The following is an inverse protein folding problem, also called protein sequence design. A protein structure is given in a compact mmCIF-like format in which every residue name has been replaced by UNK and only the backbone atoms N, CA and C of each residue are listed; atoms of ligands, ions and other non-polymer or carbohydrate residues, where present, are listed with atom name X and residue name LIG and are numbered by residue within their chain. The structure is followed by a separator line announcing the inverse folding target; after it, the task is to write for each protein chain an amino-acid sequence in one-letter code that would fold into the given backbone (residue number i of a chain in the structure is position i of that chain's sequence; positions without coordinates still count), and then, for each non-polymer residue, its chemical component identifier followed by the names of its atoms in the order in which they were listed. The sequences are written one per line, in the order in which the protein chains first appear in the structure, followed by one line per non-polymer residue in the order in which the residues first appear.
data_IF_881851553585
#
_entry.id   IF_881851553585
#
_cell.length_a   1.000
_cell.length_b   1.000
_cell.length_c   1.000
_cell.angle_alpha   90.00
_cell.angle_beta   90.00
_cell.angle_gamma   90.00
#
_symmetry.space_group_name_H-M   'P 1'
#
loop_
_entity.id
_entity.type
_entity.pdbx_description
1 polymer ?
#
# COMPACT_ATOMS: atom_id res chain seq x y z
N UNK A 1 15.23 -19.43 0.54
CA UNK A 1 13.81 -19.21 1.28
C UNK A 1 13.09 -18.40 0.68
N UNK A 2 11.86 -19.47 -0.25
CA UNK A 2 11.62 -17.84 -1.21
C UNK A 2 10.48 -17.69 -0.25
N UNK A 3 10.87 -16.21 -0.11
CA UNK A 3 9.64 -15.47 0.86
C UNK A 3 8.48 -14.98 -0.51
N UNK A 4 7.51 -15.38 -0.18
CA UNK A 4 6.22 -14.97 -1.02
C UNK A 4 6.06 -13.34 -0.64
N UNK A 5 6.59 -12.74 -1.38
CA UNK A 5 5.89 -10.99 -1.25
C UNK A 5 4.44 -10.75 -1.36
N UNK A 6 3.82 -11.09 -0.24
CA UNK A 6 2.71 -10.63 -0.35
C UNK A 6 2.44 -9.45 0.28
N UNK A 7 2.89 -8.68 -0.84
CA UNK A 7 2.96 -6.39 -0.13
C UNK A 7 1.31 -6.46 -0.03
N UNK A 8 1.12 -6.04 1.71
CA UNK A 8 0.11 -6.24 1.79
C UNK A 8 -0.22 -4.96 1.67
N UNK A 9 -1.61 -4.72 1.34
CA UNK A 9 -2.02 -3.31 0.65
C UNK A 9 -1.81 -2.37 1.33
N UNK A 10 -1.14 -1.31 1.20
CA UNK A 10 -1.50 0.00 1.95
C UNK A 10 -2.27 0.69 0.71
N UNK A 11 -3.73 1.16 1.24
CA UNK A 11 -4.69 1.21 0.18
C UNK A 11 -5.29 2.94 0.90
N UNK A 12 -5.12 3.80 -0.62
CA UNK A 12 -5.36 5.10 -0.03
C UNK A 12 -6.90 5.68 -1.09
N UNK A 13 -6.89 6.96 -0.98
CA UNK A 13 -8.08 7.62 -1.64
C UNK A 13 -8.43 8.29 -2.10
N UNK A 14 -8.86 8.47 -3.55
CA UNK A 14 -9.18 9.83 -3.87
C UNK A 14 -10.84 9.93 -3.98
N UNK A 15 -11.47 11.03 -3.25
CA UNK A 15 -12.59 11.60 -3.57
C UNK A 15 -13.33 12.05 -4.97
N UNK A 16 -13.90 10.81 -5.63
CA UNK A 16 -14.28 11.17 -6.70
C UNK A 16 -15.85 11.57 -6.27
N UNK A 17 -16.38 12.29 -6.16
CA UNK A 17 -17.73 12.84 -6.28
C UNK A 17 -18.86 12.09 -7.54
N UNK A 18 -19.30 11.17 -6.60
CA UNK A 18 -20.57 10.48 -7.39
C UNK A 18 -21.64 11.04 -7.07
N UNK A 19 -22.37 11.72 -7.71
CA UNK A 19 -23.81 12.16 -7.82
C UNK A 19 -24.79 10.91 -7.15
N UNK A 20 -25.25 11.09 -5.94
CA UNK A 20 -26.02 10.67 -5.99
C UNK A 20 -27.30 10.06 -6.53
N UNK A 21 -27.30 8.77 -7.15
CA UNK A 21 -28.73 8.69 -7.69
C UNK A 21 -28.92 7.40 -6.58
N UNK A 22 -29.88 7.09 -5.70
CA UNK A 22 -30.81 6.06 -5.00
C UNK A 22 -31.34 5.38 -5.70
N UNK A 23 -30.42 4.38 -6.39
CA UNK A 23 -31.66 3.19 -6.54
C UNK A 23 -30.61 2.11 -5.88
N UNK A 24 -32.00 1.39 -5.48
CA UNK A 24 -31.16 0.44 -4.71
C UNK A 24 -30.70 -1.22 -5.13
N UNK A 25 -30.28 -1.53 -5.06
CA UNK A 25 -29.96 -3.01 -5.40
C UNK A 25 -29.23 -3.62 -5.77
N UNK A 26 -27.54 -3.00 -6.96
CA UNK A 26 -26.91 -3.79 -7.18
C UNK A 26 -25.28 -3.63 -6.95
N UNK A 27 -25.05 -2.86 -6.09
CA UNK A 27 -23.89 -2.31 -5.53
C UNK A 27 -23.25 -3.16 -4.80
N UNK A 28 -23.89 -4.47 -4.11
CA UNK A 28 -23.36 -5.11 -3.71
C UNK A 28 -22.35 -6.15 -4.00
N UNK A 29 -22.66 -6.42 -5.57
CA UNK A 29 -21.63 -7.40 -6.42
C UNK A 29 -20.67 -7.19 -6.34
N UNK A 30 -20.09 -6.01 -6.22
CA UNK A 30 -19.10 -5.53 -6.53
C UNK A 30 -17.80 -5.50 -5.79
N UNK A 31 -18.21 -6.04 -4.35
CA UNK A 31 -17.46 -5.59 -3.08
C UNK A 31 -16.76 -7.24 -3.30
N UNK A 32 -15.46 -7.50 -2.71
CA UNK A 32 -14.30 -9.00 -2.38
C UNK A 32 -15.21 -8.99 -0.84
N UNK A 33 -16.03 -9.83 -0.61
CA UNK A 33 -16.18 -10.33 0.74
C UNK A 33 -14.76 -11.56 0.98
N UNK A 34 -14.05 -12.44 0.35
CA UNK A 34 -13.04 -13.43 0.52
C UNK A 34 -12.04 -13.52 -0.40
N UNK A 35 -10.98 -13.36 -0.33
CA UNK A 35 -9.67 -13.96 -0.99
C UNK A 35 -9.23 -14.81 -0.36
N UNK A 36 -8.84 -16.21 -1.26
CA UNK A 36 -8.24 -17.61 -1.03
C UNK A 36 -7.09 -17.46 -1.68
N UNK A 37 -5.83 -17.71 -1.06
CA UNK A 37 -4.55 -17.61 -1.62
C UNK A 37 -3.77 -18.66 -1.23
N UNK A 38 -3.86 -19.88 -2.54
CA UNK A 38 -2.74 -20.71 -2.87
C UNK A 38 -1.46 -20.46 -3.44
N UNK A 39 -0.43 -21.66 -2.68
CA UNK A 39 0.69 -22.02 -3.34
C UNK A 39 0.86 -22.69 -5.03
N UNK A 40 2.08 -23.21 -5.49
CA UNK A 40 1.99 -23.90 -6.79
C UNK A 40 1.44 -25.14 -6.45
N UNK A 41 1.69 -25.42 -5.08
CA UNK A 41 1.26 -27.16 -4.91
C UNK A 41 -0.34 -27.08 -4.68
N UNK A 42 -1.05 -25.97 -4.71
CA UNK A 42 -2.62 -25.71 -4.85
C UNK A 42 -2.92 -26.08 -3.17
N UNK A 43 -2.08 -25.38 -1.76
CA UNK A 43 -2.12 -25.77 -0.71
C UNK A 43 -2.74 -24.23 0.14
N UNK A 44 -3.31 -24.16 0.74
CA UNK A 44 -3.40 -22.94 1.36
C UNK A 44 -2.64 -22.35 2.41
N UNK A 45 -2.33 -20.50 1.58
CA UNK A 45 -0.99 -20.00 2.25
C UNK A 45 -2.11 -18.89 3.23
N UNK A 46 -3.06 -18.39 2.91
CA UNK A 46 -3.66 -17.15 3.51
C UNK A 46 -5.80 -16.90 2.74
N UNK A 47 -6.24 -16.72 3.92
CA UNK A 47 -7.45 -16.35 3.61
C UNK A 47 -7.82 -15.15 4.66
N UNK A 48 -8.64 -14.00 4.01
CA UNK A 48 -8.48 -12.69 3.78
C UNK A 48 -10.43 -12.99 4.06
N UNK A 49 -10.71 -12.22 4.69
CA UNK A 49 -12.15 -12.23 4.90
C UNK A 49 -12.80 -10.76 4.95
N UNK A 50 -13.79 -9.66 3.98
CA UNK A 50 -14.27 -8.57 4.48
C UNK A 50 -15.47 -8.55 4.99
N UNK A 51 -16.12 -7.74 5.80
CA UNK A 51 -17.38 -7.69 6.58
C UNK A 51 -17.75 -6.50 6.10
N UNK A 52 -18.95 -6.08 4.90
CA UNK A 52 -19.75 -4.93 5.02
C UNK A 52 -20.69 -4.73 6.09
N UNK A 53 -21.49 -3.16 6.05
CA UNK A 53 -22.29 -2.70 6.76
C UNK A 53 -22.75 -1.60 5.71
N UNK A 54 -24.00 -1.38 5.10
CA UNK A 54 -24.65 -0.30 4.62
C UNK A 54 -23.48 0.00 3.26
N UNK A 55 -22.59 -0.99 2.57
CA UNK A 55 -21.89 -0.88 1.03
C UNK A 55 -20.31 -0.75 2.02
N UNK A 56 -20.12 -0.44 3.09
CA UNK A 56 -18.56 -0.36 3.87
C UNK A 56 -18.14 -1.22 4.04
N UNK A 57 -16.84 -1.31 3.98
CA UNK A 57 -16.21 -2.64 5.05
C UNK A 57 -16.30 -2.10 6.78
N UNK A 58 -16.08 -2.84 7.48
CA UNK A 58 -16.46 -2.57 8.88
C UNK A 58 -15.42 -3.33 9.86
N UNK A 59 -14.73 -4.85 9.03
CA UNK A 59 -13.58 -5.54 9.47
C UNK A 59 -12.94 -6.11 8.47
N UNK A 60 -11.66 -6.73 8.47
CA UNK A 60 -11.25 -7.49 7.69
C UNK A 60 -10.19 -8.31 8.58
N UNK A 61 -10.63 -9.77 8.55
CA UNK A 61 -9.66 -10.98 9.23
C UNK A 61 -9.01 -11.33 8.49
N UNK A 62 -7.85 -11.71 9.06
CA UNK A 62 -6.66 -12.43 7.68
C UNK A 62 -6.12 -13.61 8.80
N UNK A 63 -5.71 -14.75 8.01
CA UNK A 63 -5.58 -16.02 8.61
C UNK A 63 -4.29 -16.39 7.68
N UNK A 64 -3.14 -17.17 7.88
CA UNK A 64 -1.69 -17.07 7.13
C UNK A 64 -1.84 -18.88 7.83
N UNK A 65 -1.37 -19.38 6.78
CA UNK A 65 -1.15 -20.42 6.59
C UNK A 65 0.17 -21.11 6.04
N UNK A 66 0.74 -22.22 6.60
CA UNK A 66 2.19 -23.17 5.91
C UNK A 66 1.65 -23.87 5.73
N UNK A 67 1.82 -24.48 4.57
CA UNK A 67 1.71 -26.30 3.92
C UNK A 67 0.28 -26.38 4.32
N UNK A 68 -1.01 -25.29 4.20
CA UNK A 68 -1.99 -25.89 4.71
C UNK A 68 -2.95 -26.14 5.69
N UNK A 69 -1.48 -25.62 6.96
CA UNK A 69 -2.27 -25.25 8.14
C UNK A 69 -1.77 -24.39 8.50
N UNK A 70 -2.79 -24.11 9.90
CA UNK A 70 -3.11 -22.21 9.79
C UNK A 70 -1.59 -22.31 10.91
N UNK A 71 -0.83 -21.19 10.70
CA UNK A 71 -0.38 -20.54 11.93
C UNK A 71 -0.21 -18.93 12.34
N UNK A 72 -0.34 -19.24 13.30
CA UNK A 72 -0.91 -18.51 14.83
C UNK A 72 -2.02 -17.94 14.99
N UNK A 73 -2.65 -16.89 15.38
CA UNK A 73 -4.22 -16.07 15.27
C UNK A 73 -4.46 -15.65 14.06
N UNK A 74 -5.87 -15.48 14.21
CA UNK A 74 -6.32 -14.43 13.00
C UNK A 74 -6.15 -13.56 13.51
N UNK A 75 -5.86 -12.47 12.51
CA UNK A 75 -5.67 -10.92 12.39
C UNK A 75 -7.13 -10.06 12.50
N UNK A 76 -7.28 -9.54 12.84
CA UNK A 76 -8.32 -8.71 12.85
C UNK A 76 -8.04 -7.28 12.55
N UNK A 77 -8.35 -6.69 11.64
CA UNK A 77 -8.68 -5.00 11.67
C UNK A 77 -9.90 -4.60 10.92
N UNK A 78 -10.28 -3.71 12.48
CA UNK A 78 -12.01 -3.08 12.84
C UNK A 78 -11.65 -1.25 11.84
N UNK A 79 -12.49 -1.06 11.50
CA UNK A 79 -12.56 0.14 11.06
C UNK A 79 -13.70 0.81 11.54
N UNK A 80 -13.68 2.04 12.20
CA UNK A 80 -14.68 3.31 13.01
C UNK A 80 -14.81 4.47 11.96
N UNK A 81 -15.85 4.53 11.85
CA UNK A 81 -16.49 5.89 10.89
C UNK A 81 -17.25 6.66 11.33
N UNK A 82 -17.07 8.04 10.82
CA UNK A 82 -17.69 9.25 11.40
C UNK A 82 -18.23 9.78 10.29
N UNK A 83 -19.71 9.59 9.72
CA UNK A 83 -19.83 9.97 8.67
C UNK A 83 -19.31 9.28 7.48
N UNK A 84 -18.92 9.97 6.31
CA UNK A 84 -18.38 9.14 5.55
C UNK A 84 -16.98 8.58 5.71
N UNK A 85 -16.28 9.12 6.41
CA UNK A 85 -14.98 9.13 6.63
C UNK A 85 -14.50 8.09 7.57
N UNK A 86 -13.34 7.06 7.75
CA UNK A 86 -12.84 6.13 8.64
C UNK A 86 -12.24 7.42 9.82
N UNK A 87 -12.77 7.54 10.69
CA UNK A 87 -12.05 7.98 11.91
C UNK A 87 -10.50 7.29 12.70
N UNK A 88 -10.93 6.18 12.77
CA UNK A 88 -10.00 5.13 13.21
C UNK A 88 -10.10 3.77 12.68
N UNK A 89 -8.92 3.06 12.67
CA UNK A 89 -8.27 1.85 12.07
C UNK A 89 -8.14 0.87 12.95
N UNK A 90 -8.15 -0.37 13.59
CA UNK A 90 -7.70 -0.65 14.72
C UNK A 90 -7.10 -2.22 14.09
N UNK A 91 -5.98 -2.77 14.63
CA UNK A 91 -5.72 -4.04 14.24
C UNK A 91 -5.41 -5.08 15.45
N UNK A 92 -5.78 -6.28 15.65
CA UNK A 92 -6.07 -6.86 17.06
C UNK A 92 -5.23 -8.11 16.79
N UNK A 93 -5.09 -9.01 17.63
CA UNK A 93 -4.22 -10.49 17.22
C UNK A 93 -3.28 -10.90 16.33
N UNK A 94 -2.80 -9.47 16.09
CA UNK A 94 -1.29 -9.76 15.58
C UNK A 94 -0.11 -10.18 16.03
N UNK A 95 0.03 -9.80 17.42
CA UNK A 95 0.86 -9.98 18.17
C UNK A 95 1.74 -8.71 18.28
N UNK A 96 2.85 -8.52 17.92
CA UNK A 96 3.57 -7.28 17.75
C UNK A 96 3.21 -6.54 16.87
N UNK A 97 2.65 -6.75 16.02
CA UNK A 97 1.90 -5.77 14.87
C UNK A 97 0.28 -5.48 15.12
N UNK A 98 0.29 -5.59 15.95
CA UNK A 98 -1.32 -5.08 16.95
C UNK A 98 -1.35 -3.28 16.53
N UNK A 99 -1.85 -2.80 16.34
CA UNK A 99 -1.52 -1.20 15.66
C UNK A 99 -3.40 -0.57 16.06
N UNK A 100 -3.21 1.19 16.88
CA UNK A 100 -4.20 1.82 16.29
C UNK A 100 -3.76 2.99 15.27
N UNK A 101 -4.36 3.22 14.24
CA UNK A 101 -4.83 4.35 13.10
C UNK A 101 -5.66 5.14 13.87
N UNK A 102 -5.38 6.42 13.67
CA UNK A 102 -6.71 7.72 14.20
C UNK A 102 -6.40 8.75 12.84
N UNK A 103 -7.26 9.34 12.05
CA UNK A 103 -7.41 9.91 11.08
C UNK A 103 -8.33 11.07 11.32
N UNK A 104 -7.87 12.62 10.82
CA UNK A 104 -8.12 13.45 10.99
C UNK A 104 -8.30 14.46 9.45
N UNK A 105 -9.84 14.81 9.62
CA UNK A 105 -9.86 15.23 8.17
C UNK A 105 -10.39 17.03 8.29
N UNK A 106 -9.97 17.47 7.17
CA UNK A 106 -10.37 18.80 6.91
C UNK A 106 -10.98 19.38 5.45
N UNK A 107 -11.94 20.07 5.68
CA UNK A 107 -12.54 20.10 3.84
C UNK A 107 -12.79 19.00 3.10
N UNK A 108 -12.85 17.37 3.49
CA UNK A 108 -12.84 16.66 3.12
C UNK A 108 -11.10 15.94 2.68
N UNK A 109 -10.64 16.55 2.96
CA UNK A 109 -9.28 16.09 2.86
C UNK A 109 -8.39 15.38 4.60
N UNK A 110 -8.11 14.09 3.88
CA UNK A 110 -7.18 13.74 5.09
C UNK A 110 -5.96 14.60 5.07
N UNK A 111 -6.00 15.51 6.53
CA UNK A 111 -4.73 16.04 7.03
C UNK A 111 -3.47 15.41 8.24
N UNK A 112 -4.40 14.43 9.24
CA UNK A 112 -3.29 13.88 9.35
C UNK A 112 -3.62 12.69 10.31
N UNK A 113 -2.73 11.57 10.07
CA UNK A 113 -3.05 10.16 10.62
C UNK A 113 -2.12 10.10 11.34
N UNK A 114 -2.48 9.22 12.91
CA UNK A 114 -1.53 8.88 14.02
C UNK A 114 -1.30 7.31 13.84
N UNK A 115 -0.46 6.83 13.97
CA UNK A 115 -0.29 5.28 14.36
C UNK A 115 0.86 5.11 15.48
N UNK A 116 0.25 4.34 16.20
CA UNK A 116 1.04 3.22 17.31
C UNK A 116 0.38 1.88 17.27
N UNK A 117 1.48 1.04 17.33
CA UNK A 117 2.01 0.01 17.88
C UNK A 117 2.00 -0.17 19.63
N UNK A 118 0.97 -1.14 19.39
CA UNK A 118 1.63 -2.37 21.11
C UNK A 118 2.65 -2.67 21.53
N UNK A 119 3.32 -3.13 20.50
CA UNK A 119 5.04 -2.87 20.83
C UNK A 119 5.94 -2.16 21.09
N UNK A 120 5.61 -0.76 20.40
CA UNK A 120 6.20 0.04 20.20
C UNK A 120 5.96 1.45 21.17
N UNK A 121 6.72 2.06 21.73
CA UNK A 121 6.56 3.08 22.48
C UNK A 121 6.30 4.11 21.94
N UNK A 122 7.12 4.26 20.46
CA UNK A 122 6.23 5.65 19.87
C UNK A 122 4.94 5.68 19.22
N UNK A 123 4.67 7.11 19.34
CA UNK A 123 3.14 7.90 18.32
C UNK A 123 4.01 8.05 17.30
N UNK A 124 3.71 7.31 15.32
CA UNK A 124 4.20 7.80 14.26
C UNK A 124 3.05 8.78 14.08
N UNK A 125 3.64 10.33 13.51
CA UNK A 125 2.14 10.82 13.05
C UNK A 125 2.68 11.03 11.48
N UNK A 126 1.67 11.57 11.24
CA UNK A 126 1.70 11.88 9.20
C UNK A 126 0.83 13.36 9.79
N UNK A 127 1.52 13.93 8.53
CA UNK A 127 0.98 15.45 8.63
C UNK A 127 0.75 15.39 6.44
N UNK A 128 -0.30 15.81 6.03
CA UNK A 128 -0.35 15.95 4.54
C UNK A 128 -0.90 17.13 4.38
N UNK A 129 0.12 17.70 3.00
CA UNK A 129 -0.68 19.36 2.82
C UNK A 129 -0.49 19.05 1.21
N UNK A 130 -1.95 19.82 0.17
CA UNK A 130 -2.47 20.13 -0.79
C UNK A 130 -2.09 21.51 -1.30
N UNK A 131 -2.03 21.10 -2.42
CA UNK A 131 -2.45 22.18 -3.39
C UNK A 131 -3.86 22.26 -4.28
N UNK A 132 -4.71 22.73 -3.99
CA UNK A 132 -5.92 22.89 -4.09
C UNK A 132 -6.32 21.22 -4.05
N UNK A 133 -6.36 20.28 -4.97
CA UNK A 133 -7.27 18.93 -4.81
C UNK A 133 -6.00 18.17 -4.95
N UNK A 134 -4.21 18.51 -5.11
CA UNK A 134 -3.18 17.91 -5.18
C UNK A 134 -2.38 17.77 -4.42
N UNK A 135 -2.27 16.74 -3.82
CA UNK A 135 -0.95 16.52 -2.88
C UNK A 135 -0.18 16.85 -3.06
N UNK A 136 0.77 17.54 -2.53
CA UNK A 136 2.21 18.28 -2.15
C UNK A 136 3.37 17.56 -1.91
N UNK A 137 2.93 17.33 -0.04
CA UNK A 137 3.91 17.22 0.56
C UNK A 137 2.91 15.89 2.01
N UNK A 138 4.04 15.03 2.42
CA UNK A 138 3.31 13.89 3.41
C UNK A 138 4.37 14.18 4.14
N UNK A 139 4.49 14.82 5.52
CA UNK A 139 5.40 14.58 6.22
C UNK A 139 5.28 13.71 7.67
N UNK A 140 5.93 12.33 7.80
CA UNK A 140 6.11 11.67 8.65
C UNK A 140 7.19 12.09 9.82
N UNK A 141 6.82 12.08 10.96
CA UNK A 141 7.85 11.95 12.06
C UNK A 141 7.36 11.09 13.82
N UNK A 142 8.30 10.67 14.15
CA UNK A 142 8.29 10.40 15.51
C UNK A 142 9.36 10.43 16.39
N UNK A 143 8.72 10.25 17.51
CA UNK A 143 10.14 10.52 18.60
C UNK A 143 11.20 9.44 18.72
N UNK A 144 12.72 9.99 18.48
CA UNK A 144 13.81 9.00 18.76
C UNK A 144 15.03 9.09 19.20
N UNK A 145 16.34 8.30 19.43
CA UNK A 145 17.62 8.76 19.92
C UNK A 145 18.47 8.56 19.32
N UNK A 146 19.24 9.76 19.30
CA UNK A 146 20.61 9.72 18.28
C UNK A 146 21.74 10.08 19.21
N UNK A 147 23.01 9.55 18.56
CA UNK A 147 24.24 9.37 19.54
C UNK A 147 24.64 10.53 19.10
N UNK A 148 25.16 11.51 20.19
CA UNK A 148 26.09 12.55 19.13
C UNK A 148 27.40 12.72 20.04
N UNK A 149 28.34 12.97 19.78
CA UNK A 149 29.79 13.04 21.00
C UNK A 149 29.76 12.01 21.90
N UNK A 150 29.70 11.09 21.44
CA UNK A 150 29.77 10.04 22.95
C UNK A 150 28.23 9.76 24.02
N UNK A 151 27.54 10.58 23.18
CA UNK A 151 26.10 10.74 24.34
C UNK A 151 24.81 10.48 23.79
N UNK A 152 23.83 9.50 24.15
CA UNK A 152 22.70 9.32 23.63
C UNK A 152 21.82 10.72 24.43
N UNK A 153 20.98 11.22 22.89
CA UNK A 153 20.31 12.11 22.95
C UNK A 153 18.69 11.99 22.48
N UNK A 154 17.98 13.08 23.05
CA UNK A 154 16.31 12.37 22.35
C UNK A 154 16.11 13.54 21.19
N UNK A 155 15.93 13.08 20.39
CA UNK A 155 15.54 13.67 18.69
C UNK A 155 14.14 13.33 18.44
N UNK A 156 13.85 14.07 17.29
CA UNK A 156 13.01 13.36 16.09
C UNK A 156 12.86 13.27 14.98
N UNK A 157 12.52 11.72 14.57
CA UNK A 157 12.85 11.47 13.13
C UNK A 157 11.83 12.02 12.18
N UNK A 158 11.95 12.31 11.08
CA UNK A 158 11.24 12.79 9.92
C UNK A 158 11.89 12.34 8.92
N UNK A 159 11.12 11.95 7.96
CA UNK A 159 10.78 11.22 6.84
C UNK A 159 9.28 11.98 5.93
N UNK A 160 10.20 13.02 5.20
CA UNK A 160 9.49 14.35 4.14
C UNK A 160 9.33 13.69 2.88
N UNK A 161 8.05 13.36 1.92
CA UNK A 161 7.92 13.12 0.93
C UNK A 161 7.31 14.31 -0.13
N UNK A 162 7.59 14.89 -1.17
CA UNK A 162 7.63 15.91 -1.75
C UNK A 162 6.91 15.13 -3.07
N UNK A 163 5.91 15.84 -3.56
CA UNK A 163 4.85 15.19 -4.68
C UNK A 163 5.31 16.75 -5.91
N UNK A 164 5.73 16.34 -6.49
CA UNK A 164 5.22 17.44 -7.97
C UNK A 164 5.35 16.43 -9.54
N UNK A 165 3.57 17.40 -10.17
CA UNK A 165 3.16 16.55 -10.99
C UNK A 165 3.28 17.78 -12.00
N UNK A 166 3.62 16.41 -13.69
CA UNK A 166 4.38 17.08 -14.84
C UNK A 166 3.14 16.48 -15.33
N UNK A 167 2.08 16.44 -15.78
CA UNK A 167 1.28 16.24 -17.04
C UNK A 167 0.55 14.48 -16.56
N UNK A 168 1.38 13.81 -16.82
CA UNK A 168 0.97 12.19 -16.70
C UNK A 168 2.06 11.97 -15.78
N UNK A 169 3.17 12.37 -15.14
CA UNK A 169 4.34 12.20 -14.61
C UNK A 169 3.98 12.91 -13.15
N UNK A 170 4.34 11.92 -12.19
CA UNK A 170 4.06 12.22 -10.49
C UNK A 170 5.87 11.96 -10.48
N UNK A 171 6.61 12.87 -10.07
CA UNK A 171 7.82 12.78 -9.08
C UNK A 171 7.38 12.84 -7.44
N UNK A 172 8.60 12.21 -6.86
CA UNK A 172 8.45 12.02 -5.04
C UNK A 172 9.69 12.32 -5.00
N UNK A 173 10.00 13.14 -4.10
CA UNK A 173 11.45 12.85 -3.39
C UNK A 173 11.54 12.53 -2.33
N UNK A 174 12.01 11.85 -1.15
CA UNK A 174 11.80 11.57 -0.10
C UNK A 174 13.06 11.87 0.71
N UNK A 175 13.10 12.72 1.86
CA UNK A 175 14.23 13.49 2.22
C UNK A 175 14.27 12.48 3.36
N UNK A 176 14.91 12.02 4.49
CA UNK A 176 14.82 11.66 6.15
C UNK A 176 16.16 12.39 6.47
N UNK A 177 15.40 12.52 7.72
CA UNK A 177 16.21 13.51 8.84
C UNK A 177 15.99 13.68 10.10
N UNK A 178 16.95 13.68 10.76
CA UNK A 178 16.67 13.89 12.26
C UNK A 178 16.65 14.99 12.91
N UNK A 179 15.90 16.03 13.70
CA UNK A 179 15.99 16.61 14.24
C UNK A 179 16.34 16.64 16.09
N UNK A 180 17.40 17.46 16.68
CA UNK A 180 17.50 17.75 18.11
C UNK A 180 16.16 18.57 18.83
N UNK A 181 16.23 18.22 20.30
CA UNK A 181 14.71 18.80 21.17
C UNK A 181 14.95 20.65 20.41
N UNK A 182 16.07 21.19 19.95
CA UNK A 182 15.98 22.76 19.26
C UNK A 182 15.18 22.98 18.33
N UNK A 183 15.30 21.99 17.78
CA UNK A 183 14.56 21.50 16.23
C UNK A 183 15.69 21.70 15.16
N UNK A 184 17.15 21.87 15.38
CA UNK A 184 18.57 21.71 14.81
C UNK A 184 18.78 20.50 14.25
N UNK A 185 18.47 20.54 12.63
CA UNK A 185 19.03 18.83 12.13
C UNK A 185 20.19 18.67 12.57
N UNK A 186 20.27 17.35 12.92
CA UNK A 186 21.79 16.58 12.76
C UNK A 186 22.52 15.89 12.04
N UNK A 187 24.14 16.38 11.65
CA UNK A 187 24.04 16.11 10.48
C UNK A 187 25.16 14.82 10.36
N UNK A 188 25.50 14.15 12.10
CA UNK A 188 25.92 12.77 12.56
C UNK A 188 25.54 11.74 12.71
N UNK A 189 24.65 11.49 12.06
CA UNK A 189 23.78 10.17 12.97
C UNK A 189 24.13 9.40 11.37
N UNK A 190 23.76 8.18 12.09
CA UNK A 190 23.65 6.59 11.14
C UNK A 190 22.67 6.96 9.80
N UNK A 191 21.75 7.32 9.54
CA UNK A 191 20.92 8.25 8.82
C UNK A 191 21.60 9.25 8.39
N UNK A 192 22.44 9.65 7.54
CA UNK A 192 23.07 10.59 6.90
C UNK A 192 22.17 10.63 5.45
N UNK A 193 21.16 11.72 5.34
CA UNK A 193 20.43 12.79 4.64
C UNK A 193 20.48 11.44 3.56
N UNK A 194 19.38 10.27 3.37
CA UNK A 194 19.57 9.97 2.34
C UNK A 194 17.87 10.40 1.55
N UNK A 195 18.17 10.65 0.27
CA UNK A 195 17.29 11.11 -0.98
C UNK A 195 17.09 10.17 -1.12
N UNK A 196 16.14 9.74 -1.95
CA UNK A 196 15.39 8.90 -2.85
C UNK A 196 14.55 9.64 -3.85
N UNK A 197 14.53 9.14 -5.20
CA UNK A 197 13.71 10.24 -5.91
C UNK A 197 13.00 8.82 -6.89
N UNK A 198 11.79 8.79 -6.76
CA UNK A 198 10.61 8.09 -7.84
C UNK A 198 9.61 8.71 -8.66
N UNK A 199 9.97 8.56 -9.79
CA UNK A 199 9.32 8.66 -10.78
C UNK A 199 7.86 7.99 -11.18
N UNK A 200 6.68 8.23 -11.35
CA UNK A 200 5.87 7.54 -11.40
C UNK A 200 5.45 7.99 -12.81
N UNK A 201 5.13 6.99 -13.91
CA UNK A 201 4.29 7.25 -15.09
C UNK A 201 2.51 6.40 -14.73
N UNK A 202 2.02 7.86 -15.09
CA UNK A 202 0.07 7.14 -15.09
C UNK A 202 -0.53 7.35 -16.60
N UNK A 203 -0.62 6.35 -16.73
CA UNK A 203 -1.78 6.28 -17.90
C UNK A 203 -2.96 5.21 -17.65
N UNK A 204 -4.27 6.08 -18.23
CA UNK A 204 -5.77 5.41 -18.19
C UNK A 204 -6.16 5.27 -16.71
N UNK A 205 -5.66 5.94 -15.73
CA UNK A 205 -5.83 5.57 -14.34
C UNK A 205 -5.19 4.78 -13.29
N UNK A 206 -3.75 4.34 -14.46
CA UNK A 206 -3.05 2.89 -13.90
C UNK A 206 -1.80 3.93 -13.30
N UNK A 207 -0.67 3.11 -12.67
CA UNK A 207 0.63 3.41 -13.19
C UNK A 207 1.36 2.55 -14.02
N UNK A 208 1.80 3.02 -14.88
CA UNK A 208 2.60 2.27 -15.59
C UNK A 208 3.70 1.68 -15.92
N UNK A 209 4.66 2.96 -15.11
CA UNK A 209 5.92 2.96 -14.98
C UNK A 209 6.06 3.50 -13.55
N UNK A 210 7.78 2.75 -12.89
CA UNK A 210 7.78 3.54 -11.91
C UNK A 210 9.46 3.43 -11.71
N UNK A 211 10.30 4.49 -12.03
CA UNK A 211 11.21 4.41 -11.19
C UNK A 211 12.00 4.97 -10.20
N UNK A 212 12.02 4.31 -9.21
CA UNK A 212 12.99 4.59 -8.41
C UNK A 212 14.58 4.95 -8.28
N UNK A 213 15.10 5.85 -7.76
CA UNK A 213 16.63 6.36 -8.23
C UNK A 213 17.28 6.79 -6.66
N UNK A 214 18.21 6.53 -6.43
CA UNK A 214 19.17 6.45 -5.09
C UNK A 214 20.69 6.46 -5.64
N UNK A 215 21.35 6.79 -5.10
CA UNK A 215 23.16 7.21 -5.16
C UNK A 215 22.96 5.62 -5.38
N UNK A 216 23.50 4.22 -5.48
CA UNK A 216 23.31 3.31 -5.37
C UNK A 216 23.25 2.58 -6.28
N UNK A 217 22.03 2.41 -6.66
CA UNK A 217 21.00 1.72 -7.30
C UNK A 217 20.15 2.53 -8.31
N UNK A 218 19.13 1.76 -9.35
CA UNK A 218 18.00 2.50 -10.14
C UNK A 218 17.33 1.20 -9.90
N UNK A 219 16.16 1.11 -9.83
CA UNK A 219 15.14 -0.02 -9.91
C UNK A 219 13.89 0.55 -11.07
N UNK A 220 13.84 0.02 -12.08
CA UNK A 220 12.84 0.26 -13.09
C UNK A 220 11.42 -1.15 -13.04
N UNK A 221 10.50 -0.35 -12.73
CA UNK A 221 9.04 -1.23 -12.75
C UNK A 221 8.44 -0.71 -14.34
N UNK A 222 7.78 -1.88 -15.16
CA UNK A 222 6.96 -1.71 -15.69
C UNK A 222 5.53 -2.55 -15.88
N UNK A 223 4.59 -2.04 -15.91
CA UNK A 223 3.13 -2.46 -15.72
C UNK A 223 2.66 -2.52 -17.25
N UNK A 224 1.70 -3.87 -17.18
CA UNK A 224 0.81 -3.82 -18.49
C UNK A 224 -0.78 -4.04 -17.98
N UNK A 225 -1.33 -4.13 -18.32
CA UNK A 225 -2.88 -3.78 -17.60
C UNK A 225 -4.07 -4.44 -18.46
N UNK A 226 -4.85 -5.17 -17.76
CA UNK A 226 -5.93 -5.46 -18.82
C UNK A 226 -7.04 -4.42 -18.73
N UNK A 227 -8.26 -4.46 -19.81
CA UNK A 227 -9.27 -3.81 -19.55
C UNK A 227 -10.17 -3.78 -18.52
N UNK A 228 -10.66 -4.78 -17.84
CA UNK A 228 -11.32 -5.33 -16.85
C UNK A 228 -11.40 -4.62 -15.48
N UNK A 229 -12.24 -4.54 -14.92
CA UNK A 229 -12.37 -3.47 -13.33
C UNK A 229 -11.08 -4.33 -12.73
N UNK A 230 -10.62 -3.37 -11.81
CA UNK A 230 -9.63 -3.80 -10.71
C UNK A 230 -10.51 -3.80 -9.50
N UNK A 231 -10.89 -4.73 -8.99
CA UNK A 231 -12.29 -4.67 -7.44
C UNK A 231 -11.02 -4.13 -6.39
N UNK A 232 -9.91 -3.80 -6.68
CA UNK A 232 -8.97 -3.16 -5.46
C UNK A 232 -9.54 -1.43 -5.56
N UNK A 233 -9.28 -1.36 -6.68
CA UNK A 233 -9.86 0.29 -7.08
C UNK A 233 -11.04 0.97 -6.60
N UNK A 234 -11.94 -0.29 -6.62
CA UNK A 234 -12.84 0.35 -5.64
C UNK A 234 -13.31 0.64 -3.97
N UNK A 235 -11.63 -0.52 -3.37
CA UNK A 235 -11.73 -1.00 -2.05
C UNK A 235 -11.23 0.28 -1.48
N UNK A 236 -10.32 0.78 -2.39
CA UNK A 236 -8.98 1.77 -2.02
C UNK A 236 -9.40 2.79 -0.66
N UNK A 237 -10.61 3.07 -1.03
CA UNK A 237 -11.37 4.21 0.09
C UNK A 237 -11.74 3.39 1.78
N UNK A 238 -11.65 2.47 1.23
CA UNK A 238 -11.81 1.37 2.98
C UNK A 238 -11.28 0.73 3.47
N UNK A 239 -10.03 1.18 3.43
CA UNK A 239 -9.15 -0.04 4.41
C UNK A 239 -8.12 1.02 5.62
N UNK A 240 -7.36 1.90 4.70
CA UNK A 240 -6.86 2.62 5.29
C UNK A 240 -7.09 3.91 4.28
N UNK A 241 -7.14 5.02 5.29
CA UNK A 241 -6.95 6.08 3.74
C UNK A 241 -6.06 6.89 3.90
N UNK A 242 -5.12 6.84 2.86
CA UNK A 242 -3.68 7.33 2.29
C UNK A 242 -3.56 7.89 0.84
N UNK A 243 -4.07 9.59 0.82
CA UNK A 243 -3.90 9.95 -0.13
C UNK A 243 -2.68 9.71 -1.38
N UNK A 244 -1.60 8.74 -0.99
CA UNK A 244 -0.64 8.43 -2.12
C UNK A 244 -0.83 7.40 -2.84
N UNK A 245 -2.16 6.58 -2.57
CA UNK A 245 -2.55 5.37 -3.06
C UNK A 245 -3.01 5.40 -4.55
N UNK A 246 -3.15 6.61 -4.93
CA UNK A 246 -3.17 6.72 -6.49
C UNK A 246 -1.79 6.05 -7.45
N UNK A 247 -0.30 5.84 -6.49
CA UNK A 247 0.52 5.70 -7.20
C UNK A 247 0.91 4.48 -6.76
N UNK A 248 0.14 3.35 -6.07
CA UNK A 248 -0.02 2.11 -5.82
C UNK A 248 -0.56 1.41 -6.81
N UNK A 249 0.25 0.51 -7.49
CA UNK A 249 -0.03 -0.13 -9.00
C UNK A 249 -1.29 -1.18 -8.32
N UNK A 250 -1.24 -1.34 -7.14
CA UNK A 250 -2.58 -2.77 -6.92
C UNK A 250 -3.60 -1.68 -6.98
N UNK A 251 -4.01 -0.43 -7.02
CA UNK A 251 -4.87 0.34 -6.61
C UNK A 251 -4.90 1.11 -7.96
N UNK A 252 -4.63 0.25 -8.91
CA UNK A 252 -4.94 0.91 -10.10
C UNK A 252 -6.25 0.68 -11.33
N UNK A 253 -6.99 1.25 -11.90
CA UNK A 253 -8.56 1.10 -12.41
C UNK A 253 -8.53 -0.64 -12.94
N UNK A 254 -7.53 -1.45 -13.27
CA UNK A 254 -7.33 -2.23 -14.09
C UNK A 254 -6.56 -3.43 -13.68
N UNK A 255 -6.76 -4.34 -13.76
CA UNK A 255 -5.66 -5.58 -13.06
C UNK A 255 -4.36 -5.43 -13.85
N UNK A 256 -3.55 -6.12 -13.14
CA UNK A 256 -1.99 -5.92 -14.03
C UNK A 256 -2.14 -7.16 -14.95
N UNK A 257 -1.33 -7.49 -15.63
CA UNK A 257 -1.01 -8.60 -16.51
C UNK A 257 -0.17 -8.96 -16.80
N UNK A 258 1.21 -8.33 -16.20
CA UNK A 258 2.75 -8.07 -16.43
C UNK A 258 2.95 -6.74 -15.38
N UNK A 259 4.25 -7.47 -14.97
CA UNK A 259 5.18 -6.27 -13.70
C UNK A 259 6.48 -6.93 -14.37
N UNK A 260 7.13 -6.12 -14.69
CA UNK A 260 8.70 -6.33 -14.91
C UNK A 260 9.71 -5.68 -14.28
N UNK A 261 10.30 -6.17 -13.29
CA UNK A 261 11.36 -5.09 -11.87
C UNK A 261 12.50 -5.08 -13.09
N UNK A 262 13.29 -3.92 -13.41
CA UNK A 262 14.68 -4.26 -13.46
C UNK A 262 15.64 -3.67 -12.32
N UNK A 263 16.47 -4.49 -12.52
CA UNK A 263 17.75 -3.92 -11.06
C UNK A 263 18.83 -3.46 -11.34
N UNK A 264 19.13 -2.42 -11.18
CA UNK A 264 20.88 -1.62 -11.61
C UNK A 264 21.33 -1.69 -10.50
N UNK A 265 22.20 -2.30 -9.86
CA UNK A 265 23.28 -2.24 -9.01
C UNK A 265 24.94 -2.30 -9.12
N UNK A 266 25.46 -1.28 -9.35
CA UNK A 266 27.45 -1.50 -9.32
C UNK A 266 27.72 -2.01 -10.56
N UNK A 267 26.93 -1.63 -11.67
CA UNK A 267 26.67 -2.35 -13.17
C UNK A 267 26.20 -3.67 -13.07
N UNK A 268 25.83 -4.17 -12.29
CA UNK A 268 24.86 -5.26 -12.85
C UNK A 268 23.48 -5.20 -12.91
N UNK A 269 22.85 -6.09 -13.75
CA UNK A 269 21.47 -5.51 -14.02
C UNK A 269 20.89 -7.05 -13.94
N UNK A 270 19.64 -7.23 -13.01
CA UNK A 270 18.91 -8.50 -12.56
C UNK A 270 17.60 -7.93 -13.10
N UNK A 271 16.76 -8.60 -13.80
CA UNK A 271 15.62 -8.57 -14.33
C UNK A 271 14.31 -9.81 -13.90
N UNK A 272 13.30 -9.44 -13.47
CA UNK A 272 12.80 -10.64 -13.40
C UNK A 272 11.03 -9.58 -13.67
N UNK A 273 10.78 -10.93 -14.52
CA UNK A 273 9.34 -10.53 -14.91
C UNK A 273 8.12 -11.66 -14.45
N UNK A 274 7.25 -11.04 -14.07
CA UNK A 274 5.92 -11.96 -13.26
C UNK A 274 4.40 -11.33 -14.31
N UNK A 275 3.95 -12.72 -14.57
CA UNK A 275 2.45 -12.18 -15.65
C UNK A 275 1.60 -13.07 -14.58
N UNK A 276 0.01 -12.71 -15.20
CA UNK A 276 -1.02 -13.17 -14.04
C UNK A 276 -1.96 -13.26 -15.32
N UNK A 277 -2.69 -14.31 -14.62
CA UNK A 277 -3.78 -15.21 -15.77
C UNK A 277 -5.31 -14.82 -15.09
N UNK A 278 -5.77 -14.29 -15.75
CA UNK A 278 -7.50 -14.12 -15.14
C UNK A 278 -8.72 -14.67 -15.75
N UNK A 279 -9.53 -15.14 -14.24
CA UNK A 279 -10.73 -15.58 -14.99
C UNK A 279 -12.27 -14.93 -14.38
N UNK A 280 -13.10 -14.08 -15.14
CA UNK A 280 -13.53 -12.93 -14.66
C UNK A 280 -15.06 -13.86 -14.22
N UNK A 281 -15.67 -13.03 -13.64
CA UNK A 281 -17.50 -12.84 -13.92
C UNK A 281 -17.91 -12.65 -14.45
N UNK A 282 -19.56 -11.83 -14.54
CA UNK A 282 -20.05 -11.62 -16.08
C UNK A 282 -20.12 -10.19 -15.74
N UNK A 283 -19.94 -9.77 -14.34
CA UNK A 283 -19.53 -8.03 -14.47
C UNK A 283 -17.92 -7.86 -14.36
N UNK A 284 -17.34 -8.76 -14.93
CA UNK A 284 -16.29 -8.29 -15.14
C UNK A 284 -14.93 -8.25 -14.02
N UNK A 285 -15.64 -9.09 -13.15
CA UNK A 285 -14.33 -8.75 -12.10
C UNK A 285 -13.78 -10.10 -11.81
N UNK A 286 -12.22 -10.22 -11.43
CA UNK A 286 -11.60 -11.24 -11.60
C UNK A 286 -12.05 -12.04 -10.38
N UNK A 287 -12.70 -13.80 -10.98
CA UNK A 287 -12.71 -14.77 -9.99
C UNK A 287 -11.17 -15.26 -9.10
N UNK A 288 -10.69 -15.79 -10.20
CA UNK A 288 -9.32 -16.56 -10.09
C UNK A 288 -8.29 -15.84 -10.88
N UNK A 289 -6.85 -15.64 -10.23
CA UNK A 289 -5.58 -15.16 -10.65
C UNK A 289 -4.83 -16.04 -10.26
N UNK A 290 -3.94 -16.28 -11.64
CA UNK A 290 -3.13 -17.23 -11.35
C UNK A 290 -1.60 -16.24 -11.86
N UNK A 291 -0.37 -16.90 -10.91
CA UNK A 291 0.61 -15.97 -11.07
C UNK A 291 1.62 -16.61 -11.68
N UNK A 292 2.15 -16.21 -12.24
CA UNK A 292 3.96 -17.16 -12.88
C UNK A 292 4.40 -15.98 -12.47
N UNK A 293 5.87 -16.67 -12.30
CA UNK A 293 7.20 -15.93 -12.97
C UNK A 293 8.13 -16.26 -14.17
N UNK A 294 8.90 -15.47 -14.58
CA UNK A 294 9.58 -15.61 -15.75
C UNK A 294 11.07 -15.90 -15.20
N UNK A 295 11.75 -17.07 -15.30
CA UNK A 295 13.30 -16.28 -15.15
C UNK A 295 13.82 -17.08 -16.03
N UNK A 296 15.38 -17.00 -16.90
CA UNK A 296 16.29 -17.08 -17.99
C UNK A 296 15.16 -17.85 -19.08
N UNK A 297 14.10 -18.00 -19.67
CA UNK A 297 13.50 -17.66 -19.86
C UNK A 297 12.26 -19.31 -19.54
N UNK A 298 11.99 -19.61 -18.64
CA UNK A 298 11.36 -20.32 -18.05
C UNK A 298 10.09 -19.80 -17.29
N UNK A 299 8.69 -20.40 -17.45
CA UNK A 299 7.66 -19.84 -16.56
C UNK A 299 7.53 -20.97 -15.51
N UNK A 300 7.66 -20.43 -14.59
CA UNK A 300 7.48 -21.59 -13.24
C UNK A 300 5.90 -20.67 -12.86
N UNK A 301 5.16 -21.40 -12.34
CA UNK A 301 3.67 -21.36 -11.93
C UNK A 301 4.14 -20.68 -10.07
N UNK A 302 3.36 -19.83 -9.86
CA UNK A 302 3.77 -19.50 -8.42
C UNK A 302 2.50 -19.58 -7.28
N UNK A 303 1.05 -19.83 -8.09
CA UNK A 303 -0.11 -19.51 -7.33
C UNK A 303 -1.21 -19.77 -7.62
N UNK A 304 -2.10 -19.52 -7.03
CA UNK A 304 -3.56 -18.95 -7.58
C UNK A 304 -4.35 -18.02 -6.30
N UNK A 305 -4.82 -16.93 -6.64
CA UNK A 305 -6.00 -15.81 -6.15
C UNK A 305 -7.32 -16.25 -6.59
N UNK A 306 -8.14 -16.84 -5.31
CA UNK A 306 -9.62 -16.99 -5.75
C UNK A 306 -10.35 -15.97 -4.72
N UNK A 307 -11.45 -15.39 -5.42
CA UNK A 307 -12.24 -14.12 -4.84
C UNK A 307 -13.84 -14.63 -4.85
N UNK A 308 -14.21 -14.43 -3.67
CA UNK A 308 -15.69 -14.34 -3.43
C UNK A 308 -15.98 -13.06 -3.33
N UNK A 309 -17.22 -12.81 -4.17
CA UNK A 309 -18.03 -11.31 -4.31
C UNK A 309 -19.56 -11.62 -3.23
#
# INVERSE_FOLDING_TARGET
MKHFLVSLLAIAALAACSKNDDNGDDSASQFVKKITAKNENGKLEKVITLTYEGGRPISQSTTDYVNGVQTGTTRVSTLLYDGRFIKQAKRENAGIDNYVQNFTYENGKLVTKTEKYESDYRTYTYQYSYAGDQLTNVLKSHPTTIYVNGATQSATYYEERQFTYNGNTVIEVTTRYEKDLNGAVVTNTVFSYDTNTITYTLSGGNVVKEVEENPYSISIEEYTYDTKPNPFHYMTNFVEPDPTSFLDVHNGKNNILTYKNTHEHNGKKDETLISFEYTYNAAGFPTIVKQYKEENGTREFQGTKEYEY
#
